data_IF_942572226089
#
_entry.id   IF_942572226089
#
_cell.length_a   1.000
_cell.length_b   1.000
_cell.length_c   1.000
_cell.angle_alpha   90.00
_cell.angle_beta   90.00
_cell.angle_gamma   90.00
#
_symmetry.space_group_name_H-M   'P 1'
#
loop_
_entity.id
_entity.type
_entity.pdbx_description
1 polymer ?
#
# COMPACT_ATOMS: atom_id res chain seq x y z
N UNK A 1 -11.09 -6.84 26.63
CA UNK A 1 -9.61 -5.87 26.28
C UNK A 1 -9.75 -5.87 24.95
N UNK A 2 -9.52 -4.25 24.86
CA UNK A 2 -10.05 -3.90 22.75
C UNK A 2 -8.22 -4.56 21.98
N UNK A 3 -8.98 -4.87 20.65
CA UNK A 3 -8.26 -5.45 20.02
C UNK A 3 -9.17 -4.92 18.80
N UNK A 4 -7.20 -4.92 17.57
CA UNK A 4 -7.73 -4.57 16.29
C UNK A 4 -7.75 -5.67 15.50
N UNK A 5 -8.92 -6.19 14.99
CA UNK A 5 -8.83 -7.29 13.89
C UNK A 5 -8.36 -7.43 12.76
N UNK A 6 -7.96 -6.30 12.49
CA UNK A 6 -7.25 -5.97 11.29
C UNK A 6 -6.57 -4.52 11.03
N UNK A 7 -5.21 -4.42 10.62
CA UNK A 7 -4.58 -3.46 10.31
C UNK A 7 -4.51 -3.56 8.67
N UNK A 8 -5.07 -2.82 8.26
CA UNK A 8 -4.68 -2.45 6.68
C UNK A 8 -4.44 -1.26 6.08
N UNK A 9 -3.24 -1.47 5.15
CA UNK A 9 -2.66 -0.30 4.77
C UNK A 9 -2.17 -0.39 2.91
N UNK A 10 -2.40 0.75 2.42
CA UNK A 10 -1.94 0.38 0.98
C UNK A 10 -0.73 1.36 0.54
N UNK A 11 -0.04 0.98 -0.34
CA UNK A 11 1.40 2.20 -1.04
C UNK A 11 1.93 3.02 0.35
N UNK A 12 2.43 4.25 0.17
CA UNK A 12 2.92 5.24 1.54
C UNK A 12 2.23 4.54 2.60
N UNK A 13 0.94 4.12 2.91
CA UNK A 13 -0.01 4.32 4.36
C UNK A 13 0.85 2.84 4.61
N UNK A 14 1.47 1.95 3.93
CA UNK A 14 2.21 0.55 4.79
C UNK A 14 2.83 1.33 5.37
N UNK A 15 3.74 2.06 5.55
CA UNK A 15 5.25 2.23 5.98
C UNK A 15 4.37 3.06 7.07
N UNK A 16 3.79 3.82 7.35
CA UNK A 16 3.14 4.39 8.65
C UNK A 16 1.79 3.64 9.44
N UNK A 17 1.36 2.49 9.34
CA UNK A 17 1.39 1.16 9.76
C UNK A 17 1.95 0.26 10.24
N UNK A 18 3.52 0.11 9.60
CA UNK A 18 4.15 -0.73 10.02
C UNK A 18 4.55 0.13 11.18
N UNK A 19 5.17 1.39 11.22
CA UNK A 19 5.50 1.96 12.01
C UNK A 19 4.47 2.51 13.58
N UNK A 20 3.14 2.03 13.26
CA UNK A 20 2.30 1.86 14.28
C UNK A 20 2.34 0.64 14.84
N UNK A 21 2.50 0.00 13.83
CA UNK A 21 2.50 -1.80 14.53
C UNK A 21 3.64 -1.95 15.43
N UNK A 22 5.20 -1.43 15.19
CA UNK A 22 6.39 -1.18 16.14
C UNK A 22 5.44 -0.85 17.81
N UNK A 23 5.03 0.37 17.61
CA UNK A 23 4.74 1.21 18.61
C UNK A 23 3.59 0.96 19.49
N UNK A 24 2.11 0.31 18.80
CA UNK A 24 1.41 -0.17 19.42
C UNK A 24 1.23 -1.34 20.44
N UNK A 25 0.36 -1.18 21.95
CA UNK A 25 0.48 -1.97 22.79
C UNK A 25 -0.67 -2.51 22.59
N UNK A 26 -1.52 -2.38 21.37
CA UNK A 26 -3.10 -3.06 21.34
C UNK A 26 -2.28 -4.34 20.34
N UNK A 27 -3.24 -5.50 21.00
CA UNK A 27 -3.21 -6.80 20.27
C UNK A 27 -3.56 -6.76 19.20
N UNK A 28 -2.82 -6.58 17.68
CA UNK A 28 -3.77 -6.89 16.49
C UNK A 28 -3.84 -8.36 16.30
N UNK A 29 -4.74 -8.87 15.40
CA UNK A 29 -4.87 -10.12 15.04
C UNK A 29 -4.25 -10.49 13.76
N UNK A 30 -4.47 -9.75 12.44
CA UNK A 30 -4.08 -9.68 11.38
C UNK A 30 -3.76 -8.53 10.58
N UNK A 31 -2.22 -8.46 9.95
CA UNK A 31 -2.32 -7.46 9.04
C UNK A 31 -2.13 -7.49 7.45
N UNK A 32 -2.98 -6.47 6.78
CA UNK A 32 -2.55 -6.69 4.96
C UNK A 32 -1.85 -5.32 4.83
N UNK A 33 -1.38 -5.74 3.87
CA UNK A 33 -0.34 -4.68 3.25
C UNK A 33 -0.16 -4.75 1.88
N UNK A 34 -1.38 -3.55 0.98
CA UNK A 34 -1.60 -3.78 -0.41
C UNK A 34 -0.68 -2.99 -1.31
N UNK A 35 0.42 -3.43 -1.91
CA UNK A 35 1.33 -2.49 -2.89
C UNK A 35 2.38 -1.65 -1.69
N UNK A 36 2.38 -2.17 -0.20
CA UNK A 36 3.24 -1.14 0.25
C UNK A 36 4.91 -1.41 -0.29
N UNK A 37 4.99 0.35 -0.45
CA UNK A 37 6.40 0.40 -1.16
C UNK A 37 7.65 -0.53 -0.52
N UNK A 38 7.70 -0.34 0.58
CA UNK A 38 9.07 -1.12 1.39
C UNK A 38 9.89 -1.00 0.76
N UNK A 39 10.32 -0.18 -0.08
CA UNK A 39 11.16 0.37 -0.84
C UNK A 39 12.42 0.95 -0.80
N UNK A 40 13.71 0.65 -0.55
CA UNK A 40 14.69 1.54 -0.19
C UNK A 40 14.92 2.09 -1.41
N UNK A 41 15.13 3.16 -1.13
CA UNK A 41 15.46 4.54 -2.16
C UNK A 41 16.31 5.40 -2.18
N UNK A 42 17.68 5.12 -2.60
CA UNK A 42 18.57 6.39 -2.64
C UNK A 42 17.77 7.90 -2.60
N UNK A 43 18.86 8.48 -1.78
CA UNK A 43 18.64 9.36 -1.60
C UNK A 43 18.50 11.14 -2.90
N UNK A 44 19.38 10.11 -4.04
CA UNK A 44 19.36 11.16 -4.89
C UNK A 44 18.04 10.95 -5.86
N UNK A 45 17.84 9.55 -6.34
CA UNK A 45 16.89 9.11 -6.65
C UNK A 45 15.40 9.99 -6.17
N UNK A 46 15.43 9.77 -5.15
CA UNK A 46 13.85 10.64 -4.28
C UNK A 46 13.72 12.02 -4.76
N UNK A 47 15.06 12.17 -4.68
CA UNK A 47 15.15 13.86 -5.16
C UNK A 47 14.43 14.49 -6.37
N UNK A 48 14.78 13.21 -7.68
CA UNK A 48 14.67 13.55 -8.79
C UNK A 48 12.88 13.12 -9.07
N UNK A 49 12.40 12.16 -8.28
CA UNK A 49 11.10 11.57 -8.50
C UNK A 49 10.31 12.52 -7.69
N UNK A 50 10.50 12.92 -6.76
CA UNK A 50 9.46 13.58 -6.20
C UNK A 50 8.99 14.88 -6.45
N UNK A 51 9.47 15.93 -7.72
CA UNK A 51 8.62 16.91 -8.63
C UNK A 51 7.87 16.25 -9.73
N UNK A 52 8.45 15.17 -9.86
CA UNK A 52 6.94 13.91 -11.28
C UNK A 52 5.79 13.87 -10.63
N UNK A 53 6.25 13.01 -9.17
CA UNK A 53 4.99 12.34 -8.23
C UNK A 53 4.52 13.76 -8.06
N UNK A 54 4.68 14.68 -7.84
CA UNK A 54 4.70 16.02 -7.12
C UNK A 54 3.39 16.45 -8.41
N UNK A 55 3.43 16.64 -9.38
CA UNK A 55 3.16 16.64 -10.78
C UNK A 55 2.15 15.96 -11.07
N UNK A 56 2.65 14.37 -10.74
CA UNK A 56 0.97 13.58 -11.45
C UNK A 56 0.17 13.33 -10.59
N UNK A 57 0.21 13.75 -8.97
CA UNK A 57 -0.54 13.89 -8.31
C UNK A 57 -1.60 15.46 -8.17
N UNK A 58 -0.94 16.53 -8.44
CA UNK A 58 -1.13 18.04 -8.75
C UNK A 58 -2.55 17.75 -9.85
N UNK A 59 -1.96 17.31 -11.14
CA UNK A 59 -2.43 17.07 -12.32
C UNK A 59 -3.88 16.55 -11.84
N UNK A 60 -3.73 15.91 -11.50
CA UNK A 60 -5.56 15.38 -10.52
C UNK A 60 -6.54 16.70 -10.48
N UNK A 61 -6.10 17.68 -9.69
CA UNK A 61 -6.38 19.07 -9.53
C UNK A 61 -6.60 19.68 -10.42
N UNK A 62 -5.74 19.99 -11.30
CA UNK A 62 -5.73 21.02 -11.95
C UNK A 62 -6.81 20.44 -13.60
N UNK A 63 -6.71 19.19 -13.90
CA UNK A 63 -7.53 18.73 -14.68
C UNK A 63 -9.13 18.29 -14.15
N UNK A 64 -9.27 18.96 -12.80
CA UNK A 64 -10.50 18.04 -12.22
C UNK A 64 -11.15 16.89 -12.28
N UNK A 65 -10.05 15.84 -12.28
CA UNK A 65 -9.99 14.58 -11.94
C UNK A 65 -9.74 13.76 -13.70
N UNK A 66 -9.74 14.77 -14.43
CA UNK A 66 -9.75 13.95 -15.67
C UNK A 66 -8.78 13.41 -16.29
N UNK A 67 -7.29 13.02 -15.27
CA UNK A 67 -5.76 12.39 -15.36
C UNK A 67 -6.03 11.04 -14.47
N UNK A 68 -7.43 10.86 -13.61
CA UNK A 68 -7.83 10.26 -12.80
C UNK A 68 -7.38 8.22 -13.29
N UNK A 69 -7.60 8.15 -14.43
CA UNK A 69 -7.77 6.89 -15.53
C UNK A 69 -6.83 6.68 -15.57
N UNK A 70 -5.61 7.71 -15.83
CA UNK A 70 -4.22 7.20 -16.39
C UNK A 70 -3.44 7.13 -15.32
N UNK A 71 -3.83 7.71 -13.43
CA UNK A 71 -3.18 7.73 -12.81
C UNK A 71 -3.18 6.39 -11.71
N UNK A 72 -4.45 6.13 -11.94
CA UNK A 72 -5.05 4.88 -11.01
C UNK A 72 -5.95 3.93 -11.46
N UNK A 73 -6.09 3.84 -12.31
CA UNK A 73 -6.76 2.97 -13.64
C UNK A 73 -8.24 2.86 -13.43
N UNK A 74 -8.64 3.84 -12.47
CA UNK A 74 -10.42 3.77 -12.31
C UNK A 74 -10.83 5.10 -13.20
N UNK A 75 -12.42 4.84 -13.24
CA UNK A 75 -13.35 5.65 -14.30
C UNK A 75 -14.21 6.16 -13.61
N UNK A 76 -14.63 5.70 -11.92
CA UNK A 76 -15.43 6.00 -10.76
C UNK A 76 -15.46 7.44 -10.75
N UNK A 77 -16.31 7.97 -11.05
CA UNK A 77 -16.83 9.61 -10.66
C UNK A 77 -16.71 9.76 -9.40
N UNK A 78 -17.95 8.82 -8.66
CA UNK A 78 -17.97 9.06 -7.06
C UNK A 78 -16.35 9.28 -6.48
N UNK A 79 -15.22 8.48 -7.02
CA UNK A 79 -14.20 8.82 -6.01
C UNK A 79 -13.47 10.01 -6.65
N UNK A 80 -13.82 10.53 -7.96
CA UNK A 80 -12.57 12.10 -8.04
C UNK A 80 -13.12 13.08 -7.34
N UNK A 81 -13.72 13.53 -6.34
CA UNK A 81 -13.66 14.46 -5.63
C UNK A 81 -12.35 14.38 -4.56
N UNK A 82 -12.38 13.37 -4.44
CA UNK A 82 -11.47 12.57 -2.76
C UNK A 82 -10.02 12.91 -3.51
N UNK A 83 -9.79 12.69 -4.67
CA UNK A 83 -8.55 12.90 -5.64
C UNK A 83 -8.37 14.19 -5.80
N UNK A 84 -9.31 14.91 -6.02
CA UNK A 84 -9.23 16.20 -6.33
C UNK A 84 -8.93 16.80 -5.32
N UNK A 85 -9.47 16.88 -4.08
CA UNK A 85 -8.98 17.32 -2.73
C UNK A 85 -7.78 17.14 -2.30
N UNK A 86 -7.37 15.90 -2.29
CA UNK A 86 -6.09 15.50 -2.11
C UNK A 86 -5.06 16.10 -2.81
N UNK A 87 -4.99 16.12 -4.31
CA UNK A 87 -4.36 16.94 -5.05
C UNK A 87 -4.56 18.64 -4.79
N UNK A 88 -5.02 19.06 -4.73
CA UNK A 88 -5.36 20.49 -3.71
C UNK A 88 -4.44 20.86 -2.93
N UNK A 89 -4.80 19.64 -2.21
CA UNK A 89 -4.26 20.03 -0.26
C UNK A 89 -2.24 19.77 -0.44
N UNK A 90 -2.11 18.61 -1.49
CA UNK A 90 -0.47 18.30 -1.35
C UNK A 90 0.47 19.49 -1.85
N UNK A 91 0.98 19.54 -0.97
CA UNK A 91 2.21 20.72 -1.19
C UNK A 91 3.41 20.08 -1.34
N UNK A 92 4.36 20.71 -2.30
CA UNK A 92 5.81 19.79 -2.63
C UNK A 92 6.60 19.56 -1.33
N UNK A 93 6.53 20.27 -0.37
CA UNK A 93 7.22 20.21 1.24
C UNK A 93 6.65 18.80 1.50
N UNK A 94 5.20 18.34 1.90
CA UNK A 94 4.63 17.49 1.93
C UNK A 94 5.22 16.23 1.50
N UNK A 95 4.89 16.27 -0.04
CA UNK A 95 5.28 14.94 -0.77
C UNK A 95 6.82 14.87 -0.70
N UNK A 96 7.72 15.83 -0.81
CA UNK A 96 8.89 15.34 -0.44
C UNK A 96 9.44 14.71 1.03
N UNK A 97 8.93 14.93 1.69
CA UNK A 97 8.49 14.36 3.81
C UNK A 97 8.51 12.94 3.38
N UNK A 98 7.01 13.16 3.01
CA UNK A 98 6.55 11.87 2.85
C UNK A 98 7.44 10.57 1.85
N UNK A 99 7.83 11.14 0.63
CA UNK A 99 8.92 10.30 0.21
C UNK A 99 10.00 9.79 0.81
N UNK A 100 10.90 11.01 1.66
CA UNK A 100 11.88 10.84 2.38
C UNK A 100 11.66 10.12 3.73
N UNK A 101 10.40 10.01 4.65
CA UNK A 101 10.25 9.01 5.55
C UNK A 101 10.00 7.73 5.12
N UNK A 102 9.30 7.54 3.89
CA UNK A 102 8.49 6.10 3.63
C UNK A 102 9.80 5.28 2.60
N UNK A 103 10.40 6.23 2.28
CA UNK A 103 11.30 5.65 0.98
C UNK A 103 12.71 5.12 1.55
N UNK A 104 13.12 5.76 2.82
CA UNK A 104 14.81 6.18 3.16
C UNK A 104 15.04 4.79 3.20
N UNK A 105 16.22 4.68 2.94
CA UNK A 105 17.14 3.06 3.21
C UNK A 105 17.52 2.91 4.86
N UNK A 106 16.49 2.06 5.28
CA UNK A 106 16.42 2.23 7.00
C UNK A 106 16.36 0.32 6.43
N UNK A 107 16.70 -0.45 7.88
CA UNK A 107 16.30 -1.88 7.74
C UNK A 107 14.76 -1.37 8.14
N UNK A 108 14.16 -2.95 7.63
CA UNK A 108 12.92 -3.28 8.04
C UNK A 108 12.87 -3.55 9.28
N UNK A 109 11.80 -2.78 10.07
CA UNK A 109 11.65 -3.19 11.36
C UNK A 109 10.76 -4.90 11.79
N UNK A 110 11.42 -4.88 13.25
CA UNK A 110 10.81 -6.26 13.11
C UNK A 110 9.56 -6.50 13.73
N UNK A 111 8.94 -7.50 13.02
CA UNK A 111 7.64 -7.60 14.06
C UNK A 111 7.62 -8.85 14.73
N UNK A 112 6.71 -9.11 15.68
CA UNK A 112 6.60 -9.85 16.60
C UNK A 112 6.32 -11.49 15.99
N UNK A 113 7.06 -12.48 15.81
CA UNK A 113 6.52 -13.98 14.85
C UNK A 113 5.53 -14.21 15.03
N UNK A 114 4.74 -13.81 16.05
CA UNK A 114 3.12 -14.34 16.28
C UNK A 114 2.03 -13.27 15.23
N UNK A 115 2.68 -11.98 15.41
CA UNK A 115 1.90 -10.94 14.58
C UNK A 115 2.73 -11.52 13.03
N UNK A 116 4.06 -11.69 12.57
CA UNK A 116 4.18 -12.01 11.31
C UNK A 116 3.61 -13.03 10.25
N UNK A 117 3.76 -14.44 11.29
CA UNK A 117 2.52 -15.07 10.44
C UNK A 117 1.17 -14.78 10.25
N UNK A 118 0.60 -13.62 10.49
CA UNK A 118 -0.97 -13.10 10.46
C UNK A 118 -0.76 -11.88 9.37
N UNK A 119 0.95 -11.64 8.80
CA UNK A 119 0.82 -10.61 7.72
C UNK A 119 0.75 -10.93 6.74
N UNK A 120 0.53 -10.45 5.47
CA UNK A 120 0.04 -10.62 4.39
C UNK A 120 0.46 -9.06 3.64
N UNK A 121 1.75 -9.39 2.90
CA UNK A 121 2.53 -8.61 2.21
C UNK A 121 1.98 -8.80 0.43
N UNK A 122 0.70 -8.11 0.10
CA UNK A 122 0.92 -8.10 -1.43
C UNK A 122 0.91 -7.12 -2.30
N UNK A 123 1.09 -8.08 -3.37
CA UNK A 123 1.89 -7.31 -4.51
C UNK A 123 1.23 -7.51 -6.18
N UNK A 124 0.87 -6.49 -6.46
CA UNK A 124 0.53 -6.49 -8.07
C UNK A 124 1.90 -6.95 -8.60
N UNK A 125 1.43 -8.41 -10.01
CA UNK A 125 2.59 -8.81 -10.63
C UNK A 125 2.89 -7.55 -11.71
N UNK A 126 2.01 -6.45 -11.85
CA UNK A 126 2.29 -5.61 -13.15
C UNK A 126 2.88 -4.41 -12.51
N UNK A 127 2.81 -4.31 -10.95
CA UNK A 127 3.23 -2.83 -10.92
C UNK A 127 4.83 -2.85 -10.54
N UNK A 128 5.65 -1.77 -10.58
CA UNK A 128 7.26 -1.65 -10.80
C UNK A 128 7.66 -2.00 -9.25
N UNK A 129 7.32 -2.17 -8.11
CA UNK A 129 7.47 -2.05 -6.61
C UNK A 129 7.84 -3.74 -6.20
N UNK A 130 6.97 -4.68 -7.50
CA UNK A 130 7.04 -6.40 -7.21
C UNK A 130 8.50 -6.79 -7.21
N UNK A 131 9.71 -5.88 -7.86
CA UNK A 131 11.14 -6.03 -7.67
C UNK A 131 11.66 -6.04 -6.35
N UNK A 132 10.68 -5.37 -5.27
CA UNK A 132 11.34 -5.66 -4.09
C UNK A 132 10.87 -6.98 -3.08
N UNK A 133 10.02 -7.71 -4.24
CA UNK A 133 9.16 -8.90 -3.03
C UNK A 133 9.85 -9.25 -2.09
N UNK A 134 11.32 -9.51 -3.19
CA UNK A 134 12.26 -10.94 -2.53
C UNK A 134 12.97 -10.17 -0.88
N UNK A 135 13.19 -8.98 -1.01
CA UNK A 135 13.90 -8.26 0.12
C UNK A 135 13.03 -8.62 0.76
N UNK A 136 11.65 -8.38 0.90
CA UNK A 136 10.35 -8.03 1.56
C UNK A 136 10.05 -9.28 2.04
N UNK A 137 10.13 -10.59 1.05
CA UNK A 137 10.52 -11.99 2.22
C UNK A 137 11.40 -12.58 2.80
N UNK A 138 12.94 -11.68 2.50
CA UNK A 138 13.88 -12.10 2.84
C UNK A 138 13.61 -11.44 4.42
N UNK A 139 13.12 -10.80 5.07
CA UNK A 139 12.96 -9.47 6.16
C UNK A 139 11.97 -10.21 7.13
N UNK A 140 10.88 -10.94 6.30
CA UNK A 140 9.44 -11.30 7.17
C UNK A 140 9.46 -12.88 6.46
N UNK A 141 10.24 -14.13 6.61
CA UNK A 141 10.63 -15.04 6.18
C UNK A 141 9.03 -16.06 6.77
N UNK A 142 7.99 -14.94 7.64
CA UNK A 142 6.94 -15.89 8.49
C UNK A 142 6.07 -15.48 7.73
N UNK A 143 5.65 -14.51 6.95
CA UNK A 143 4.65 -13.81 6.74
C UNK A 143 4.06 -14.30 5.53
N UNK A 144 2.85 -14.03 4.92
CA UNK A 144 2.14 -14.39 3.56
C UNK A 144 2.42 -13.49 2.62
N UNK A 145 2.66 -14.06 0.87
CA UNK A 145 3.12 -12.97 -0.33
C UNK A 145 2.37 -13.11 -1.23
N UNK A 146 0.64 -13.15 -1.16
CA UNK A 146 0.57 -13.34 -2.07
C UNK A 146 0.34 -12.09 -2.98
N UNK A 147 0.16 -12.65 -4.74
CA UNK A 147 0.45 -11.72 -5.98
C UNK A 147 -0.82 -12.15 -6.50
N UNK A 148 -1.15 -10.28 -6.78
CA UNK A 148 -2.14 -10.31 -7.81
C UNK A 148 -1.83 -9.85 -9.18
N UNK A 149 -1.88 -11.49 -9.87
CA UNK A 149 -1.46 -11.74 -10.95
C UNK A 149 -2.31 -10.72 -12.30
N UNK A 150 -1.30 -9.78 -12.99
CA UNK A 150 -2.15 -8.96 -13.87
C UNK A 150 -2.11 -7.46 -13.33
N UNK A 151 -2.09 -7.78 -12.08
CA UNK A 151 -2.84 -6.15 -11.50
C UNK A 151 -1.66 -5.43 -11.26
N UNK A 152 -1.56 -4.03 -10.81
CA UNK A 152 -0.97 -3.28 -11.08
C UNK A 152 -1.35 -2.35 -9.70
N UNK A 153 -0.35 -1.33 -9.21
CA UNK A 153 -0.56 -1.21 -8.29
C UNK A 153 -1.74 -0.31 -7.48
N UNK A 154 -2.31 -0.96 -6.22
CA UNK A 154 -3.54 -1.04 -5.56
C UNK A 154 -4.54 -1.24 -6.91
N UNK A 155 -4.29 -1.20 -8.05
CA UNK A 155 -5.52 -1.72 -8.83
C UNK A 155 -6.62 -2.40 -8.40
N UNK A 156 -6.78 -3.55 -7.76
CA UNK A 156 -7.78 -4.67 -7.42
C UNK A 156 -8.83 -3.48 -6.68
N UNK A 157 -8.01 -2.92 -5.35
CA UNK A 157 -8.72 -1.79 -4.41
C UNK A 157 -9.32 -1.05 -5.13
N UNK A 158 -9.06 -0.47 -5.94
CA UNK A 158 -9.78 0.54 -6.68
C UNK A 158 -10.84 0.41 -7.62
N UNK A 159 -10.47 -0.70 -8.38
CA UNK A 159 -11.00 -1.11 -9.75
C UNK A 159 -12.37 -2.10 -8.90
N UNK A 160 -12.35 -2.65 -8.36
CA UNK A 160 -13.14 -3.29 -7.43
C UNK A 160 -13.38 -3.44 -5.99
N UNK A 161 -13.65 -2.04 -5.20
CA UNK A 161 -13.41 -2.01 -4.03
C UNK A 161 -14.40 -2.39 -3.20
N UNK A 162 -15.51 -2.93 -3.53
CA UNK A 162 -16.64 -4.53 -3.16
C UNK A 162 -15.73 -5.25 -2.81
N UNK A 163 -15.27 -6.13 -4.13
CA UNK A 163 -14.74 -7.72 -3.47
C UNK A 163 -13.43 -7.01 -2.54
N UNK A 164 -12.74 -6.30 -3.21
CA UNK A 164 -11.30 -5.95 -1.91
C UNK A 164 -11.79 -5.90 -0.65
N UNK A 165 -13.23 -5.70 -0.45
CA UNK A 165 -13.24 -5.25 0.91
C UNK A 165 -13.81 -6.77 1.41
N UNK A 166 -14.75 -7.70 0.70
CA UNK A 166 -15.01 -9.03 0.89
C UNK A 166 -14.29 -9.58 1.33
N UNK A 167 -12.38 -9.75 0.31
CA UNK A 167 -11.73 -10.23 0.79
C UNK A 167 -11.14 -9.80 1.72
N UNK A 168 -10.50 -8.75 2.58
CA UNK A 168 -10.29 -8.22 4.23
C UNK A 168 -11.54 -8.41 5.04
N UNK A 169 -12.57 -8.90 5.18
CA UNK A 169 -13.60 -9.52 5.58
C UNK A 169 -13.29 -11.14 5.62
N UNK A 170 -12.80 -11.69 4.60
CA UNK A 170 -12.32 -13.17 4.86
C UNK A 170 -11.68 -13.13 5.70
N UNK A 171 -10.50 -12.31 5.42
CA UNK A 171 -8.98 -12.75 6.49
C UNK A 171 -9.26 -11.93 8.08
N UNK A 172 -10.21 -10.82 8.29
CA UNK A 172 -10.56 -11.07 9.81
C UNK A 172 -11.30 -12.13 10.02
N UNK A 173 -12.41 -13.27 9.25
CA UNK A 173 -12.95 -14.48 9.95
C UNK A 173 -12.29 -15.61 9.81
N UNK A 174 -11.29 -15.91 8.52
CA UNK A 174 -10.88 -16.82 8.69
C UNK A 174 -9.13 -17.01 8.99
N UNK A 175 -8.30 -15.55 8.71
CA UNK A 175 -7.33 -15.56 9.04
C UNK A 175 -6.31 -16.14 7.91
N UNK A 176 -6.95 -16.26 7.01
CA UNK A 176 -6.51 -16.74 5.47
C UNK A 176 -7.09 -15.55 4.08
N UNK A 177 -6.28 -16.18 2.83
CA UNK A 177 -7.16 -15.01 1.80
C UNK A 177 -8.24 -16.00 1.12
N UNK A 178 -9.41 -15.68 0.45
CA UNK A 178 -10.12 -16.68 -0.27
C UNK A 178 -9.75 -17.36 -1.42
N UNK A 179 -10.51 -17.88 -2.06
CA UNK A 179 -9.99 -18.49 -3.62
C UNK A 179 -10.61 -17.08 -4.30
N UNK A 180 -9.17 -16.42 -5.50
CA UNK A 180 -9.29 -15.55 -6.46
C UNK A 180 -8.43 -15.77 -7.77
N UNK A 181 -9.48 -15.89 -8.91
CA UNK A 181 -8.91 -16.36 -10.36
C UNK A 181 -7.42 -15.40 -10.28
N UNK A 182 -7.53 -14.20 -9.60
CA UNK A 182 -6.15 -13.88 -10.34
C UNK A 182 -4.81 -13.97 -9.17
N UNK A 183 -5.41 -14.73 -7.78
CA UNK A 183 -4.88 -14.68 -6.76
C UNK A 183 -3.46 -15.55 -6.54
N UNK A 184 -2.11 -15.41 -6.91
CA UNK A 184 -1.15 -16.61 -6.34
C UNK A 184 -0.71 -16.24 -4.95
N UNK A 185 -0.72 -17.50 -4.17
CA UNK A 185 -0.97 -17.23 -2.65
C UNK A 185 0.84 -18.11 -2.51
#
# INVERSE_FOLDING_TARGET
MTRLALVAASSIGADLAMAFLTQTKLPVEHVFFDGGQFAQIGRATRRVMTPFLYLAIKSLYWSKGGTLKKILWCDDDSIKPYFIAAGKALTYGNMRRQLDDSLEDKPFPSLPDALERRTFFEFGSAEDHFKYRESVMKAYPHAAFPVFEGHDHMQYQISDAEGFARMLRYVIERGELPELPFLRK
#
